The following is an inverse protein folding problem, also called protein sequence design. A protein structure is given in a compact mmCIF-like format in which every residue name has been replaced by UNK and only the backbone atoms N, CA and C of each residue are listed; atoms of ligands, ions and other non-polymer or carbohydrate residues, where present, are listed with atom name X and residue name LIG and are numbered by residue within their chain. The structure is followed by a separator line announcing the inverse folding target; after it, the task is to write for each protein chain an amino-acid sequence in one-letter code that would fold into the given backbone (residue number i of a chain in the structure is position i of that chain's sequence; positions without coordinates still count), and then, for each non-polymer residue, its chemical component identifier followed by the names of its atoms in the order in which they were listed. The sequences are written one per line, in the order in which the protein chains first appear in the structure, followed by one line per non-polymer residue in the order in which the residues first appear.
data_IF_488338631123
#
_entry.id   IF_488338631123
#
_cell.length_a   1.000
_cell.length_b   1.000
_cell.length_c   1.000
_cell.angle_alpha   90.00
_cell.angle_beta   90.00
_cell.angle_gamma   90.00
#
_symmetry.space_group_name_H-M   'P 1'
#
loop_
_entity.id
_entity.type
_entity.pdbx_description
1 polymer ?
#
# COMPACT_ATOMS: atom_id res chain seq x y z
N UNK A 1 -6.30 10.23 -4.78
CA UNK A 1 -5.59 11.40 -4.52
C UNK A 1 -4.68 11.92 -5.54
N UNK A 2 -4.37 13.14 -5.98
CA UNK A 2 -3.61 13.74 -6.87
C UNK A 2 -1.86 13.82 -6.62
N UNK A 3 -1.16 13.11 -6.24
CA UNK A 3 0.21 13.09 -6.28
C UNK A 3 0.97 14.48 -6.90
N UNK A 4 1.67 15.15 -6.45
CA UNK A 4 1.95 16.24 -6.91
C UNK A 4 3.48 16.28 -6.68
N UNK A 5 3.80 15.43 -5.58
CA UNK A 5 5.16 15.67 -4.83
C UNK A 5 5.77 14.39 -5.46
N UNK A 6 5.15 13.33 -6.36
CA UNK A 6 5.53 11.87 -6.22
C UNK A 6 5.99 11.25 -4.41
N UNK A 7 4.87 11.12 -3.90
CA UNK A 7 5.41 10.83 -2.29
C UNK A 7 5.02 8.67 -2.47
N UNK A 8 3.50 8.62 -3.26
CA UNK A 8 3.39 7.42 -4.15
C UNK A 8 4.29 6.49 -4.83
N UNK A 9 4.39 5.43 -4.38
CA UNK A 9 5.50 4.08 -5.63
C UNK A 9 5.17 4.60 -7.20
N UNK A 10 5.72 4.71 -7.69
CA UNK A 10 5.18 4.87 -9.17
C UNK A 10 5.22 3.56 -9.69
N UNK A 11 4.19 3.08 -10.42
CA UNK A 11 3.71 2.43 -11.47
C UNK A 11 2.82 1.36 -10.31
N UNK A 12 2.97 1.82 -9.07
CA UNK A 12 2.03 1.45 -8.15
C UNK A 12 0.20 2.27 -7.52
N UNK A 13 -0.52 1.48 -7.99
CA UNK A 13 -2.29 1.94 -8.21
C UNK A 13 -2.50 1.18 -6.89
N UNK A 14 -2.30 1.24 -5.74
CA UNK A 14 -3.09 0.52 -4.69
C UNK A 14 -4.67 1.35 -4.14
N UNK A 15 -5.62 0.94 -3.96
CA UNK A 15 -6.29 1.31 -3.23
C UNK A 15 -7.25 0.77 -2.60
N UNK A 16 -7.80 0.79 -0.92
CA UNK A 16 -8.60 -0.33 -0.61
C UNK A 16 -9.50 0.25 -0.11
N UNK A 17 -10.77 -0.22 -0.20
CA UNK A 17 -12.19 0.73 0.71
C UNK A 17 -11.93 0.29 2.12
N UNK A 18 -11.56 1.34 3.19
CA UNK A 18 -12.05 1.16 4.49
C UNK A 18 -13.79 0.46 5.03
N UNK A 19 -13.48 -0.14 5.92
CA UNK A 19 -14.45 -0.49 6.46
C UNK A 19 -15.90 0.34 6.80
N UNK A 20 -17.06 0.69 6.48
CA UNK A 20 -17.57 1.84 6.53
C UNK A 20 -18.51 1.43 8.23
N UNK A 21 -18.54 2.82 8.77
CA UNK A 21 -19.27 2.61 10.43
C UNK A 21 -18.59 2.78 11.36
N UNK A 22 -17.28 2.59 11.39
CA UNK A 22 -16.15 2.83 11.94
C UNK A 22 -15.78 3.91 12.68
N UNK A 23 -14.53 4.47 13.70
CA UNK A 23 -14.75 5.66 13.74
C UNK A 23 -13.60 6.86 13.59
N UNK A 24 -12.90 5.76 11.89
CA UNK A 24 -12.26 6.05 10.81
C UNK A 24 -13.03 6.25 10.04
N UNK A 25 -14.17 5.96 9.27
CA UNK A 25 -15.38 5.89 8.49
C UNK A 25 -15.19 7.53 7.85
N UNK A 26 -15.08 7.60 6.36
CA UNK A 26 -14.87 8.70 5.76
C UNK A 26 -13.13 9.46 5.59
N UNK A 27 -12.44 9.07 6.46
CA UNK A 27 -10.97 8.94 6.92
C UNK A 27 -10.23 8.24 5.49
N UNK A 28 -9.25 8.76 5.00
CA UNK A 28 -8.22 8.44 4.03
C UNK A 28 -7.01 8.46 4.61
N UNK A 29 -6.35 7.16 4.44
CA UNK A 29 -4.68 7.32 4.37
C UNK A 29 -4.16 6.87 3.31
N UNK A 30 -2.41 6.77 3.76
CA UNK A 30 -1.76 6.64 2.69
C UNK A 30 -0.68 5.58 3.88
N UNK A 31 -0.36 4.44 3.32
CA UNK A 31 0.23 3.32 3.81
C UNK A 31 1.99 3.69 3.16
N UNK A 32 2.87 3.69 4.49
CA UNK A 32 4.36 2.99 3.99
C UNK A 32 4.33 1.88 2.82
N UNK A 33 5.40 1.74 2.27
CA UNK A 33 5.62 0.54 1.56
C UNK A 33 6.71 -0.02 2.04
N UNK A 34 6.40 -0.48 3.53
CA UNK A 34 7.32 -1.21 4.41
C UNK A 34 6.07 -2.50 4.78
N UNK A 35 4.72 -2.05 4.84
CA UNK A 35 3.67 -2.72 5.41
C UNK A 35 3.43 -3.86 4.30
N UNK A 36 2.86 -4.59 4.73
CA UNK A 36 1.96 -5.89 3.92
C UNK A 36 1.10 -5.62 3.95
N UNK A 37 0.55 -5.28 2.15
CA UNK A 37 -0.72 -5.66 1.69
C UNK A 37 -1.13 -7.01 1.14
N UNK A 38 -1.95 -7.30 1.60
CA UNK A 38 -2.71 -8.77 0.71
C UNK A 38 -2.99 -8.76 -0.14
N UNK A 39 -2.16 -9.21 -1.08
CA UNK A 39 -2.35 -9.64 -3.25
C UNK A 39 -1.77 -8.67 -3.13
N UNK A 40 -0.59 -7.36 -2.72
CA UNK A 40 0.05 -6.66 -3.32
C UNK A 40 1.40 -6.70 -3.11
N UNK A 41 2.50 -6.81 -3.95
CA UNK A 41 3.81 -6.70 -3.76
C UNK A 41 4.42 -5.39 -2.67
N UNK A 42 4.65 -5.95 -0.94
CA UNK A 42 5.85 -4.79 -0.83
C UNK A 42 7.08 -4.39 -1.55
N UNK A 43 6.93 -2.98 -1.62
CA UNK A 43 8.86 -3.14 -2.16
C UNK A 43 9.37 -2.44 -1.43
N UNK A 44 9.54 -2.01 -0.20
CA UNK A 44 10.40 -1.87 0.80
C UNK A 44 11.10 -0.68 0.58
N UNK A 45 11.11 0.21 -0.98
CA UNK A 45 11.93 1.01 -1.26
C UNK A 45 13.09 -0.01 -1.61
N UNK A 46 13.33 -0.73 -2.35
CA UNK A 46 14.27 -2.06 -3.17
C UNK A 46 13.50 -2.61 -3.73
N UNK A 47 14.22 -2.39 -5.51
CA UNK A 47 13.82 -3.11 -6.47
C UNK A 47 14.16 -4.78 -6.11
N UNK A 48 15.17 -5.29 -5.58
CA UNK A 48 15.56 -6.46 -5.20
C UNK A 48 14.75 -7.05 -4.08
N UNK A 49 14.22 -6.42 -3.39
CA UNK A 49 13.25 -7.13 -2.57
C UNK A 49 11.68 -7.29 -2.78
N UNK A 50 10.97 -6.75 -3.80
CA UNK A 50 10.09 -7.26 -4.64
C UNK A 50 10.17 -9.20 -5.74
N UNK A 51 10.98 -8.69 -6.11
CA UNK A 51 12.01 -9.92 -7.04
C UNK A 51 12.16 -11.27 -6.15
N UNK A 52 12.72 -11.04 -5.00
CA UNK A 52 12.73 -12.14 -3.90
C UNK A 52 11.98 -12.37 -3.11
N UNK A 53 10.76 -11.39 -2.79
CA UNK A 53 10.14 -11.96 -1.70
C UNK A 53 8.54 -12.19 -2.23
N UNK A 54 7.73 -13.46 -1.71
CA UNK A 54 6.71 -13.83 -1.98
C UNK A 54 5.71 -12.57 -1.60
N UNK A 55 4.41 -12.23 -3.10
CA UNK A 55 3.11 -11.51 -2.82
C UNK A 55 2.50 -11.62 -0.93
N UNK A 56 2.36 -10.81 -0.58
CA UNK A 56 1.72 -11.24 0.91
C UNK A 56 0.28 -11.69 0.98
N UNK A 57 -0.41 -12.30 1.47
CA UNK A 57 -1.32 -13.17 1.62
C UNK A 57 -2.53 -12.50 2.48
N UNK A 58 -2.11 -11.33 3.68
CA UNK A 58 -2.53 -10.59 4.71
C UNK A 58 -1.51 -9.53 4.71
N UNK A 59 -2.84 -8.52 5.87
CA UNK A 59 -2.15 -7.25 6.00
C UNK A 59 -1.47 -7.57 6.92
N UNK A 60 0.09 -6.95 7.48
CA UNK A 60 0.87 -7.04 8.55
C UNK A 60 2.08 -5.35 8.66
#
# INVERSE_FOLDING_TARGET
MRDTVNAFVAGSSVHIAGKPGGSLSGLSFAAKDLFDVAGHPTGGGNPDWVAFNPVPTRHA
#
